data_IF_413142677633
#
_entry.id   IF_413142677633
#
_cell.length_a   1.000
_cell.length_b   1.000
_cell.length_c   1.000
_cell.angle_alpha   90.00
_cell.angle_beta   90.00
_cell.angle_gamma   90.00
#
_symmetry.space_group_name_H-M   'P 1'
#
loop_
_entity.id
_entity.type
_entity.pdbx_description
1 polymer ?
#
# COMPACT_ATOMS: atom_id res chain seq x y z
N UNK A 1 -11.64 21.44 10.26
CA UNK A 1 -11.14 20.20 9.61
C UNK A 1 -10.36 19.59 9.42
N UNK A 2 -8.96 19.41 10.43
CA UNK A 2 -7.97 18.60 10.89
C UNK A 2 -8.19 16.75 10.58
N UNK A 3 -9.77 16.43 11.47
CA UNK A 3 -10.01 15.10 10.97
C UNK A 3 -10.02 14.32 9.69
N UNK A 4 -10.76 15.16 8.78
CA UNK A 4 -10.54 14.55 7.78
C UNK A 4 -9.19 14.28 6.47
N UNK A 5 -8.20 14.67 7.30
CA UNK A 5 -6.68 14.55 6.37
C UNK A 5 -6.17 13.47 6.63
N UNK A 6 -5.87 12.98 8.06
CA UNK A 6 -5.43 12.16 8.38
C UNK A 6 -6.47 10.93 8.34
N UNK A 7 -7.94 11.20 7.92
CA UNK A 7 -8.82 10.23 7.43
C UNK A 7 -7.76 9.42 6.16
N UNK A 8 -7.71 10.08 5.40
CA UNK A 8 -7.49 9.08 4.04
C UNK A 8 -6.02 8.13 4.39
N UNK A 9 -5.21 8.56 5.09
CA UNK A 9 -4.32 7.59 5.12
C UNK A 9 -4.96 6.40 6.25
N UNK A 10 -5.76 6.19 7.14
CA UNK A 10 -6.30 5.74 7.43
C UNK A 10 -7.83 4.58 6.68
N UNK A 11 -8.19 5.25 5.88
CA UNK A 11 -8.55 4.87 4.18
C UNK A 11 -8.22 4.01 4.05
N UNK A 12 -7.43 4.57 3.43
CA UNK A 12 -5.80 3.54 2.56
C UNK A 12 -5.59 2.65 3.29
N UNK A 13 -5.28 2.52 4.75
CA UNK A 13 -4.74 1.89 5.70
C UNK A 13 -5.63 0.98 5.88
N UNK A 14 -6.86 0.88 5.60
CA UNK A 14 -8.13 0.12 6.14
C UNK A 14 -8.03 -1.20 4.22
N UNK A 15 -8.29 -0.17 3.44
CA UNK A 15 -7.97 -0.76 2.10
C UNK A 15 -6.90 -1.73 1.79
N UNK A 16 -5.28 -1.40 2.54
CA UNK A 16 -4.45 -1.98 2.23
C UNK A 16 -4.20 -3.25 3.16
N UNK A 17 -4.96 -3.56 4.13
CA UNK A 17 -5.38 -4.49 5.38
C UNK A 17 -6.35 -5.54 4.42
N UNK A 18 -7.46 -5.02 4.27
CA UNK A 18 -8.22 -5.91 3.64
C UNK A 18 -8.11 -6.69 2.15
N UNK A 19 -7.37 -5.89 1.81
CA UNK A 19 -6.41 -6.38 0.25
C UNK A 19 -5.91 -7.23 0.43
N UNK A 20 -4.66 -7.04 1.54
CA UNK A 20 -3.58 -7.93 1.92
C UNK A 20 -4.30 -8.99 2.61
N UNK A 21 -4.93 -9.02 3.35
CA UNK A 21 -5.55 -10.49 4.02
C UNK A 21 -6.54 -11.07 2.88
N UNK A 22 -7.33 -10.53 2.04
CA UNK A 22 -7.81 -11.10 0.91
C UNK A 22 -6.67 -11.38 -0.07
N UNK A 23 -5.73 -10.76 -0.92
CA UNK A 23 -4.66 -11.85 -1.38
C UNK A 23 -3.76 -12.74 -0.61
N UNK A 24 -3.42 -13.08 1.04
CA UNK A 24 -2.81 -13.83 1.72
C UNK A 24 -3.67 -15.24 1.40
N UNK A 25 -5.31 -15.07 1.56
CA UNK A 25 -5.86 -16.15 1.12
C UNK A 25 -6.18 -16.58 0.05
N UNK A 26 -6.16 -15.84 -1.04
CA UNK A 26 -6.61 -15.81 -2.46
C UNK A 26 -5.36 -15.12 -3.38
N UNK A 27 -4.28 -15.83 -3.07
CA UNK A 27 -3.32 -15.18 -4.27
C UNK A 27 -3.48 -14.67 -5.21
N UNK A 28 -4.62 -15.47 -5.76
CA UNK A 28 -4.98 -15.20 -7.64
C UNK A 28 -5.53 -13.88 -7.72
N UNK A 29 -6.09 -12.96 -6.49
CA UNK A 29 -6.33 -11.92 -6.86
C UNK A 29 -5.38 -10.80 -7.23
N UNK A 30 -3.48 -10.91 -6.34
CA UNK A 30 -3.12 -10.71 -7.38
C UNK A 30 -2.59 -10.99 -8.72
N UNK A 31 -2.16 -12.41 -8.73
CA UNK A 31 -1.01 -13.37 -9.44
C UNK A 31 -1.66 -13.28 -10.63
N UNK A 32 -3.42 -12.97 -11.21
CA UNK A 32 -4.21 -12.96 -12.24
C UNK A 32 -3.69 -11.84 -13.03
N UNK A 33 -3.85 -10.66 -12.13
CA UNK A 33 -3.57 -9.04 -13.06
C UNK A 33 -2.30 -9.24 -13.34
N UNK A 34 -1.42 -9.67 -12.71
CA UNK A 34 0.01 -10.03 -13.00
C UNK A 34 0.62 -10.45 -14.27
N UNK A 35 -0.33 -11.41 -14.75
CA UNK A 35 -0.40 -12.99 -15.57
C UNK A 35 0.99 -13.84 -14.64
N UNK A 36 0.80 -13.77 -13.63
CA UNK A 36 1.56 -14.85 -12.60
C UNK A 36 0.45 -16.48 -12.45
N UNK A 37 0.28 -16.38 -13.30
CA UNK A 37 -0.67 -17.60 -13.21
C UNK A 37 -0.59 -18.72 -14.78
N UNK A 38 -0.71 -19.94 -14.51
CA UNK A 38 -0.47 -21.01 -15.54
C UNK A 38 -1.41 -20.73 -17.07
N UNK A 39 -1.50 -21.54 -18.03
CA UNK A 39 -2.83 -21.38 -18.98
C UNK A 39 -3.89 -21.34 -18.12
N UNK A 40 -4.35 -22.57 -17.02
CA UNK A 40 -5.59 -22.70 -16.70
C UNK A 40 -6.02 -21.88 -15.66
N UNK A 41 -5.04 -21.00 -15.66
CA UNK A 41 -5.36 -19.92 -14.52
C UNK A 41 -5.05 -19.89 -13.12
N UNK A 42 -4.27 -21.24 -12.56
CA UNK A 42 -3.81 -21.57 -11.31
C UNK A 42 -2.57 -20.61 -10.94
N UNK A 43 -2.28 -20.83 -9.65
CA UNK A 43 -1.26 -20.14 -9.05
C UNK A 43 -0.23 -21.49 -8.51
N UNK A 44 0.95 -21.30 -9.44
CA UNK A 44 2.06 -22.10 -8.63
C UNK A 44 2.42 -22.03 -7.28
N UNK A 45 2.65 -23.39 -6.70
CA UNK A 45 2.41 -23.04 -5.08
C UNK A 45 4.12 -22.11 -4.54
N UNK A 46 4.97 -21.85 -5.07
CA UNK A 46 5.96 -21.42 -4.90
C UNK A 46 5.59 -19.99 -5.35
N UNK A 47 4.97 -19.81 -6.24
CA UNK A 47 4.60 -18.23 -6.36
C UNK A 47 3.66 -17.82 -5.35
N UNK A 48 2.80 -18.73 -5.09
CA UNK A 48 1.92 -18.47 -4.15
C UNK A 48 2.62 -18.07 -2.53
N UNK A 49 3.02 -19.29 -2.54
CA UNK A 49 3.75 -18.79 -0.73
C UNK A 49 4.65 -17.38 -0.84
N UNK A 50 5.40 -16.45 -1.72
CA UNK A 50 5.76 -15.48 -1.83
C UNK A 50 4.74 -14.68 -2.00
N UNK A 51 3.84 -14.96 -2.83
CA UNK A 51 2.88 -13.66 -2.94
C UNK A 51 1.87 -13.89 -1.42
N UNK A 52 1.65 -15.08 -0.73
CA UNK A 52 1.20 -14.81 0.51
C UNK A 52 2.09 -14.42 1.88
N UNK A 53 3.41 -14.62 1.74
CA UNK A 53 3.95 -13.58 2.79
C UNK A 53 4.17 -12.11 2.58
N UNK A 54 4.16 -11.74 0.94
CA UNK A 54 3.80 -10.31 0.64
C UNK A 54 2.60 -9.42 1.22
N UNK A 55 1.79 -10.52 0.66
CA UNK A 55 0.43 -9.48 1.41
C UNK A 55 0.25 -9.56 2.71
N UNK A 56 1.03 -10.57 3.68
CA UNK A 56 0.55 -10.24 4.94
C UNK A 56 1.39 -9.58 5.63
N UNK A 57 2.67 -8.61 4.98
CA UNK A 57 3.44 -7.56 5.17
C UNK A 57 2.70 -6.61 4.83
N UNK A 58 1.76 -6.90 3.61
CA UNK A 58 1.42 -5.19 3.12
C UNK A 58 -0.29 -5.38 4.28
N UNK A 59 -0.76 -6.05 4.92
CA UNK A 59 -2.07 -6.26 5.87
C UNK A 59 -1.04 -5.95 7.30
N UNK A 60 0.00 -6.53 7.61
CA UNK A 60 0.18 -6.22 8.43
C UNK A 60 0.47 -3.79 8.59
N UNK A 61 1.12 -3.57 7.14
CA UNK A 61 1.16 -2.59 7.12
C UNK A 61 0.14 -1.36 7.35
N UNK A 62 -0.74 -2.03 6.55
CA UNK A 62 -1.81 -1.44 6.50
C UNK A 62 -2.83 -0.85 7.75
N UNK A 63 -2.91 -2.17 8.88
CA UNK A 63 -3.51 -2.48 9.87
C UNK A 63 -2.52 -1.32 10.72
N UNK A 64 -0.99 -0.95 10.70
CA UNK A 64 -0.22 -0.27 11.42
C UNK A 64 -1.12 1.73 10.95
N UNK A 65 -0.90 1.51 9.81
CA UNK A 65 -1.88 2.91 9.21
C UNK A 65 -2.72 3.11 9.84
N UNK A 66 -4.06 1.83 10.27
CA UNK A 66 -4.99 1.92 10.20
C UNK A 66 -5.17 2.71 11.77
N UNK A 67 -4.45 2.09 12.61
CA UNK A 67 -4.57 1.87 14.00
C UNK A 67 -3.39 3.37 14.73
N UNK A 68 -2.22 3.49 14.20
CA UNK A 68 -1.24 4.27 14.73
C UNK A 68 -2.01 5.84 15.02
N UNK A 69 -1.35 6.50 16.52
CA UNK A 69 -1.98 7.72 16.55
C UNK A 69 -1.11 8.98 15.28
N UNK A 70 -1.98 10.02 15.72
CA UNK A 70 -1.37 11.11 14.41
C UNK A 70 0.14 11.10 14.66
N UNK A 71 1.10 11.27 13.93
CA UNK A 71 2.53 11.95 14.05
C UNK A 71 3.44 11.26 13.71
N UNK A 72 4.94 10.89 14.54
CA UNK A 72 5.37 10.08 14.03
C UNK A 72 5.48 8.27 13.46
N UNK A 73 4.66 8.31 14.31
CA UNK A 73 4.05 6.47 14.06
C UNK A 73 3.38 6.23 12.96
N UNK A 74 2.39 6.86 12.53
CA UNK A 74 1.58 6.63 11.41
C UNK A 74 2.46 7.12 10.22
N UNK A 75 3.36 8.35 10.35
CA UNK A 75 4.36 8.59 9.11
C UNK A 75 5.37 7.45 9.07
N UNK A 76 5.80 6.79 9.84
CA UNK A 76 6.85 5.77 10.06
C UNK A 76 6.30 4.68 8.82
N UNK A 77 4.63 4.28 9.07
CA UNK A 77 3.66 3.33 8.71
C UNK A 77 3.71 3.30 7.50
N UNK A 78 3.66 4.72 7.02
CA UNK A 78 3.32 5.04 5.31
C UNK A 78 4.86 5.27 4.57
N UNK A 79 5.85 5.46 5.64
CA UNK A 79 6.90 5.57 4.98
C UNK A 79 7.44 3.76 4.21
N UNK A 80 7.20 3.48 4.97
CA UNK A 80 7.33 1.61 5.16
C UNK A 80 6.40 1.45 3.65
N UNK A 81 5.04 1.62 4.14
CA UNK A 81 4.19 1.98 2.64
C UNK A 81 4.82 1.79 1.23
N UNK A 82 5.19 3.00 1.46
CA UNK A 82 5.87 3.69 -0.15
C UNK A 82 7.06 2.98 -0.35
N UNK A 83 7.75 2.76 0.38
CA UNK A 83 9.25 1.86 0.07
C UNK A 83 8.89 0.34 -0.21
N UNK A 84 7.26 -0.31 0.26
CA UNK A 84 6.88 -1.77 -0.16
C UNK A 84 6.54 -0.96 -1.93
N UNK A 85 5.68 -0.08 -2.12
CA UNK A 85 5.31 0.21 -3.48
C UNK A 85 6.17 0.05 -4.49
N UNK A 86 7.57 0.87 -4.20
CA UNK A 86 8.59 1.19 -4.81
C UNK A 86 9.47 -0.36 -5.44
N UNK A 87 9.56 -0.60 -4.03
CA UNK A 87 10.15 -1.98 -3.88
C UNK A 87 9.25 -3.09 -5.39
N UNK A 88 7.62 -3.32 -5.35
CA UNK A 88 7.16 -3.81 -6.09
C UNK A 88 6.81 -3.47 -7.51
N UNK A 89 6.97 -2.15 -7.36
CA UNK A 89 7.05 -1.32 -8.96
C UNK A 89 7.93 -1.68 -9.66
N UNK A 90 9.50 -1.74 -9.00
CA UNK A 90 10.69 -2.02 -9.51
C UNK A 90 10.87 -3.46 -9.52
N UNK A 91 10.65 -4.30 -8.59
CA UNK A 91 10.60 -6.23 -8.95
C UNK A 91 9.83 -6.51 -9.87
N UNK A 92 8.27 -5.84 -9.99
CA UNK A 92 7.20 -6.74 -11.12
C UNK A 92 7.72 -5.70 -11.94
N UNK A 93 7.95 -4.69 -12.43
CA UNK A 93 8.67 -4.11 -13.03
C UNK A 93 9.90 -4.59 -14.03
N UNK A 94 10.44 -5.36 -13.50
CA UNK A 94 11.89 -6.24 -14.03
C UNK A 94 11.66 -7.58 -14.50
N UNK A 95 11.05 -8.08 -13.55
CA UNK A 95 10.20 -9.57 -13.56
C UNK A 95 9.59 -9.90 -14.62
N UNK A 96 8.28 -9.15 -14.73
CA UNK A 96 7.44 -9.31 -15.91
C UNK A 96 7.26 -8.99 -17.01
N UNK A 97 6.93 -10.18 -17.62
CA UNK A 97 7.18 -10.45 -19.57
C UNK A 97 5.30 -9.82 -19.76
N UNK A 98 6.00 -8.89 -21.10
CA UNK A 98 4.84 -8.07 -21.22
C UNK A 98 4.64 -6.79 -20.85
N UNK A 99 4.49 -5.83 -22.56
CA UNK A 99 4.65 -4.49 -21.80
C UNK A 99 3.23 -4.06 -20.79
N UNK A 100 2.20 -4.42 -21.23
CA UNK A 100 0.98 -4.21 -20.35
C UNK A 100 1.09 -4.92 -19.31
N UNK A 101 0.85 -6.13 -18.79
CA UNK A 101 1.33 -6.44 -17.53
C UNK A 101 2.36 -5.41 -16.53
N UNK A 102 3.52 -5.50 -16.90
CA UNK A 102 4.71 -4.40 -17.19
C UNK A 102 4.50 -3.29 -16.38
N UNK A 103 3.82 -2.81 -17.42
CA UNK A 103 3.02 -1.22 -17.53
C UNK A 103 2.06 -1.04 -16.04
N UNK A 104 1.16 -1.92 -15.92
CA UNK A 104 -0.12 -2.03 -15.49
C UNK A 104 0.34 -2.59 -13.77
N UNK A 105 1.42 -3.71 -13.72
CA UNK A 105 1.91 -3.70 -12.18
C UNK A 105 2.73 -2.39 -11.86
N UNK A 106 3.61 -1.77 -12.54
CA UNK A 106 4.27 -0.28 -12.17
C UNK A 106 3.42 0.75 -11.76
N UNK A 107 2.43 1.29 -12.57
CA UNK A 107 1.10 2.16 -12.60
C UNK A 107 0.65 1.66 -11.27
N UNK A 108 0.34 0.88 -10.76
CA UNK A 108 -0.58 0.01 -9.95
C UNK A 108 0.12 0.43 -7.82
N UNK A 109 1.46 0.11 -7.79
CA UNK A 109 2.41 -0.02 -7.24
C UNK A 109 2.38 1.47 -6.75
N UNK A 110 2.97 2.38 -8.09
CA UNK A 110 3.32 3.70 -7.91
C UNK A 110 2.14 4.85 -7.42
N UNK A 111 0.81 3.89 -8.07
CA UNK A 111 -0.44 4.22 -7.73
C UNK A 111 -0.68 4.72 -6.12
N UNK A 112 -0.39 3.59 -5.58
CA UNK A 112 -0.57 3.56 -4.13
C UNK A 112 0.37 4.24 -3.52
N UNK A 113 1.34 4.40 -3.83
CA UNK A 113 2.83 5.03 -3.48
C UNK A 113 2.00 6.47 -3.15
N UNK A 114 1.81 6.77 -4.05
CA UNK A 114 1.36 8.44 -4.92
C UNK A 114 0.11 8.85 -3.53
N UNK A 115 -0.74 8.36 -3.63
CA UNK A 115 -1.49 8.16 -2.99
C UNK A 115 -1.12 8.03 -1.00
N UNK A 116 -0.03 7.73 -0.42
CA UNK A 116 0.41 7.30 0.82
C UNK A 116 0.97 8.94 0.49
N UNK A 117 1.88 9.14 -0.13
CA UNK A 117 2.57 10.28 -0.27
C UNK A 117 1.60 11.45 -0.10
N UNK A 118 0.86 11.63 -0.86
CA UNK A 118 0.06 12.64 -0.86
C UNK A 118 -0.73 13.18 0.94
N UNK A 119 -1.10 11.91 0.98
CA UNK A 119 -1.66 11.80 2.45
C UNK A 119 -0.68 12.13 3.46
N UNK A 120 0.68 12.23 3.67
CA UNK A 120 1.67 12.66 4.11
C UNK A 120 1.90 14.12 4.21
N UNK A 121 2.07 14.25 3.21
CA UNK A 121 2.12 15.71 2.43
C UNK A 121 1.40 16.85 3.08
N UNK A 122 -0.02 16.19 3.22
CA UNK A 122 -0.79 16.88 3.51
C UNK A 122 -1.33 17.68 5.27
N UNK A 123 0.04 17.00 5.89
CA UNK A 123 0.84 17.47 6.90
C UNK A 123 -0.25 18.79 8.22
N UNK A 124 0.07 18.39 9.28
CA UNK A 124 -0.94 19.36 10.30
C UNK A 124 -0.95 20.71 10.06
N UNK A 125 -2.08 21.52 9.81
CA UNK A 125 -2.03 23.13 9.65
C UNK A 125 -1.19 23.34 11.20
N UNK A 126 -0.45 24.23 11.06
CA UNK A 126 0.58 24.93 12.01
C UNK A 126 -1.00 25.68 12.86
N UNK A 127 -1.02 25.32 14.61
CA UNK A 127 -1.71 26.15 15.13
C UNK A 127 -1.28 27.61 14.62
N UNK A 128 -1.90 28.38 13.96
CA UNK A 128 -1.41 30.17 14.37
C UNK A 128 -2.06 30.15 16.02
N UNK A 129 -0.74 30.11 16.54
CA UNK A 129 -0.75 30.51 17.92
C UNK A 129 -1.55 32.24 18.30
N UNK A 130 -3.19 32.04 18.20
CA UNK A 130 -4.00 33.23 18.32
C UNK A 130 -3.23 34.10 19.93
N UNK A 131 -2.13 34.48 20.06
CA UNK A 131 -2.07 34.91 20.82
C UNK A 131 -2.69 35.03 22.64
N UNK A 132 -2.32 34.83 23.63
CA UNK A 132 -3.16 34.87 24.88
C UNK A 132 -2.64 36.57 25.11
N UNK A 133 -3.53 36.94 25.05
CA UNK A 133 -3.95 38.41 25.26
C UNK A 133 -4.34 38.37 27.08
N UNK A 134 -3.58 38.82 27.49
CA UNK A 134 -4.11 39.06 29.40
C UNK A 134 -5.08 39.91 29.11
#
# INVERSE_FOLDING_TARGET
MTAMRTGGLRVQGAATFAYGVATAYRPALLARPAGLVDADGAVEPHTALVLRSMAWRDAAVGLAMLLAPQGPALTAAGAVRIASDVGDALFFGRALRGRLRRAGAVVSALGWAAVTVAGLAAGPERRVSAGRRT
#
